data_IF_887011738242
#
_entry.id   IF_887011738242
#
_cell.length_a   1.000
_cell.length_b   1.000
_cell.length_c   1.000
_cell.angle_alpha   90.00
_cell.angle_beta   90.00
_cell.angle_gamma   90.00
#
_symmetry.space_group_name_H-M   'P 1'
#
loop_
_entity.id
_entity.type
_entity.pdbx_description
1 polymer ?
#
# COMPACT_ATOMS: atom_id res chain seq x y z
N UNK A 1 15.52 1.28 2.79
CA UNK A 1 16.26 0.39 4.12
C UNK A 1 17.63 -0.01 4.03
N UNK A 2 17.92 0.01 5.39
CA UNK A 2 19.33 -0.07 5.41
C UNK A 2 19.81 -0.87 7.13
N UNK A 3 20.89 -1.42 7.42
CA UNK A 3 20.65 -2.11 8.74
C UNK A 3 20.94 -1.00 10.20
N UNK A 4 21.57 0.58 9.07
CA UNK A 4 21.62 1.06 10.65
C UNK A 4 20.04 1.51 10.95
N UNK A 5 19.56 2.09 9.93
CA UNK A 5 17.68 2.51 9.81
C UNK A 5 17.68 1.58 11.04
N UNK A 6 17.40 -0.25 10.85
CA UNK A 6 16.53 -0.99 11.58
C UNK A 6 17.01 -0.97 12.79
N UNK A 7 18.78 -0.86 13.08
CA UNK A 7 19.01 -0.77 14.34
C UNK A 7 18.38 0.13 15.44
N UNK A 8 17.95 1.36 14.61
CA UNK A 8 17.23 2.38 15.24
C UNK A 8 16.03 2.55 15.75
N UNK A 9 15.25 1.58 14.63
CA UNK A 9 13.88 1.27 14.88
C UNK A 9 14.01 0.09 16.20
N UNK A 10 14.76 -0.73 16.21
CA UNK A 10 14.87 -1.82 16.97
C UNK A 10 15.10 -1.55 18.64
N UNK A 11 15.90 0.06 18.91
CA UNK A 11 16.08 0.76 20.35
C UNK A 11 14.78 1.31 20.42
N UNK A 12 14.00 1.70 19.65
CA UNK A 12 12.79 1.86 20.05
C UNK A 12 11.78 1.06 20.44
N UNK A 13 11.78 -0.36 19.65
CA UNK A 13 10.87 -1.50 20.20
C UNK A 13 11.10 -2.01 21.58
N UNK A 14 12.76 -1.87 21.35
CA UNK A 14 13.20 -2.86 23.02
C UNK A 14 12.75 -1.55 24.22
N UNK A 15 12.95 -0.04 23.94
CA UNK A 15 12.36 0.85 25.38
C UNK A 15 10.84 1.69 25.31
N UNK A 16 10.38 1.52 23.97
CA UNK A 16 9.17 1.58 24.07
C UNK A 16 7.95 0.22 23.77
N UNK A 17 7.74 -0.72 24.94
CA UNK A 17 7.10 -1.94 24.44
C UNK A 17 5.69 -1.97 24.80
N UNK A 18 4.89 -2.78 24.23
CA UNK A 18 3.59 -2.67 24.37
C UNK A 18 3.03 -2.34 25.09
N UNK A 19 3.67 -3.50 26.63
CA UNK A 19 3.19 -3.61 28.01
C UNK A 19 3.29 -1.41 28.75
N UNK A 20 4.07 -1.25 28.28
CA UNK A 20 4.57 0.69 28.06
C UNK A 20 3.26 1.51 27.75
N UNK A 21 3.02 1.38 26.39
CA UNK A 21 2.05 2.18 25.75
C UNK A 21 0.58 1.96 26.13
N UNK A 22 0.34 0.52 26.67
CA UNK A 22 -1.44 -0.34 27.17
C UNK A 22 -1.01 0.32 28.96
N UNK A 23 -0.28 1.05 28.98
CA UNK A 23 -0.26 1.86 30.47
C UNK A 23 0.09 0.85 31.99
N UNK A 24 0.69 -0.80 31.14
CA UNK A 24 0.84 -1.41 32.62
C UNK A 24 2.28 -1.16 33.22
N UNK A 25 3.05 -0.44 32.67
CA UNK A 25 4.61 -0.21 32.88
C UNK A 25 4.76 1.36 32.86
N UNK A 26 4.80 2.42 34.02
CA UNK A 26 5.27 3.61 33.95
C UNK A 26 6.79 4.20 33.39
N UNK A 27 7.34 3.42 33.95
CA UNK A 27 8.90 4.14 34.04
C UNK A 27 9.58 4.05 32.58
N UNK A 28 10.03 5.13 31.54
CA UNK A 28 10.70 5.13 30.96
C UNK A 28 11.91 5.19 30.35
N UNK A 29 12.38 4.34 29.21
CA UNK A 29 14.14 4.27 29.51
C UNK A 29 15.15 5.46 29.27
N UNK A 30 16.04 5.32 30.30
CA UNK A 30 16.52 6.76 30.29
C UNK A 30 17.38 7.23 29.26
N UNK A 31 17.31 6.55 27.94
CA UNK A 31 17.95 7.02 26.57
C UNK A 31 16.36 7.82 26.24
N UNK A 32 15.63 7.68 26.30
CA UNK A 32 14.38 8.54 25.89
C UNK A 32 13.94 9.68 26.99
N UNK A 33 14.63 9.50 28.11
CA UNK A 33 14.35 10.79 28.72
C UNK A 33 14.72 12.46 28.39
N UNK A 34 15.75 12.27 27.74
CA UNK A 34 15.82 13.99 26.94
C UNK A 34 15.26 14.21 25.95
N UNK A 35 14.24 13.79 25.35
CA UNK A 35 13.25 13.78 24.05
C UNK A 35 11.85 13.84 25.31
N UNK A 36 12.10 13.89 26.71
CA UNK A 36 10.80 14.39 27.29
C UNK A 36 10.30 15.78 27.15
N UNK A 37 9.13 16.55 27.62
CA UNK A 37 9.24 17.70 28.01
C UNK A 37 9.73 17.64 28.91
N UNK A 38 10.61 19.09 30.00
CA UNK A 38 11.04 18.71 31.37
C UNK A 38 11.54 17.69 31.96
N UNK A 39 11.89 16.59 31.28
CA UNK A 39 12.57 15.46 31.56
C UNK A 39 11.72 14.27 31.95
N UNK A 40 10.26 14.49 31.60
CA UNK A 40 9.48 13.51 32.53
C UNK A 40 8.09 12.93 31.04
N UNK A 41 8.47 12.13 30.83
CA UNK A 41 6.89 11.78 29.59
C UNK A 41 6.20 10.90 30.74
N UNK A 42 4.99 11.38 31.12
CA UNK A 42 4.40 10.66 32.04
C UNK A 42 2.89 9.72 31.36
N UNK A 43 2.63 10.18 30.22
CA UNK A 43 1.33 9.64 29.38
C UNK A 43 2.09 9.16 28.26
N UNK A 44 0.96 7.83 28.23
CA UNK A 44 1.28 7.12 26.80
C UNK A 44 2.06 8.03 25.48
N UNK A 45 1.25 9.08 25.20
CA UNK A 45 1.66 9.87 24.22
C UNK A 45 2.90 10.55 24.07
N UNK A 46 2.91 11.19 25.31
CA UNK A 46 4.10 12.18 25.88
C UNK A 46 5.69 10.77 25.43
N UNK A 47 5.25 9.82 25.94
CA UNK A 47 5.99 8.19 25.44
C UNK A 47 6.45 7.89 24.13
N UNK A 48 5.33 7.87 23.67
CA UNK A 48 5.16 7.92 21.75
C UNK A 48 5.96 9.19 21.20
N UNK A 49 5.94 9.83 21.72
CA UNK A 49 6.30 11.42 20.92
C UNK A 49 8.25 11.01 21.42
N UNK A 50 8.47 11.05 22.76
CA UNK A 50 9.53 10.95 22.72
C UNK A 50 10.68 9.70 22.05
N UNK A 51 9.94 8.63 21.73
CA UNK A 51 10.43 7.61 20.75
C UNK A 51 10.36 7.60 19.32
N UNK A 52 9.34 8.90 18.92
CA UNK A 52 9.22 9.69 17.51
C UNK A 52 10.78 10.81 17.57
N UNK A 53 10.85 11.86 18.44
CA UNK A 53 11.77 12.41 18.24
C UNK A 53 13.39 12.04 18.38
N UNK A 54 13.26 10.46 18.90
CA UNK A 54 14.68 10.12 19.06
C UNK A 54 14.78 9.43 17.52
N UNK A 55 14.24 9.04 17.07
CA UNK A 55 14.37 8.50 15.46
C UNK A 55 14.78 9.70 14.62
N UNK A 56 13.86 10.85 14.74
CA UNK A 56 14.30 11.99 13.75
C UNK A 56 15.40 12.44 14.34
N UNK A 57 15.79 12.45 15.35
CA UNK A 57 17.16 12.95 15.80
C UNK A 57 18.17 12.41 15.19
N UNK A 58 17.93 10.78 15.47
CA UNK A 58 19.33 9.46 14.83
C UNK A 58 19.08 9.65 13.33
N UNK A 59 18.19 10.48 12.64
CA UNK A 59 18.34 10.15 11.37
C UNK A 59 18.59 11.57 10.46
N UNK A 60 18.01 12.67 11.25
CA UNK A 60 17.90 14.24 11.09
C UNK A 60 18.52 15.14 11.13
N UNK A 61 19.25 14.81 12.29
CA UNK A 61 19.50 15.78 12.89
C UNK A 61 20.48 16.69 12.38
N UNK A 62 21.08 15.87 12.04
CA UNK A 62 22.24 17.26 11.07
C UNK A 62 23.18 16.50 9.85
N UNK A 63 23.86 16.51 9.49
CA UNK A 63 24.49 15.96 8.10
C UNK A 63 25.36 15.28 8.36
N UNK A 64 25.99 14.56 9.20
CA UNK A 64 26.73 13.28 9.91
C UNK A 64 25.28 12.43 9.86
N UNK A 65 24.34 12.65 10.59
CA UNK A 65 23.05 11.36 10.68
C UNK A 65 22.43 11.03 9.30
N UNK A 66 21.89 12.28 8.76
CA UNK A 66 21.71 12.26 7.22
C UNK A 66 22.16 11.50 6.48
N UNK A 67 23.48 11.82 6.12
CA UNK A 67 24.37 11.40 5.21
C UNK A 67 24.49 9.60 5.42
N UNK A 68 25.19 9.19 6.96
CA UNK A 68 25.39 8.17 7.12
C UNK A 68 24.89 7.09 7.66
N UNK A 69 23.85 7.55 8.57
CA UNK A 69 22.42 6.73 9.04
C UNK A 69 21.33 6.35 7.83
N UNK A 70 20.76 7.45 7.56
CA UNK A 70 19.90 7.62 6.97
C UNK A 70 20.34 7.48 5.34
N UNK A 71 21.36 7.14 5.12
CA UNK A 71 21.87 7.29 3.62
C UNK A 71 21.46 8.47 2.99
N UNK A 72 21.13 9.25 3.05
CA UNK A 72 20.46 10.24 2.16
C UNK A 72 18.52 10.30 1.73
N UNK A 73 17.95 9.34 2.26
CA UNK A 73 16.85 8.83 1.95
C UNK A 73 16.09 9.38 2.77
N UNK A 74 15.00 10.32 2.44
CA UNK A 74 13.95 10.67 2.84
C UNK A 74 12.71 10.19 3.07
N UNK A 75 12.77 8.83 2.23
CA UNK A 75 11.69 7.93 2.54
C UNK A 75 12.03 7.55 4.38
N UNK A 76 12.78 7.61 5.13
CA UNK A 76 12.89 7.34 6.12
C UNK A 76 11.33 7.94 6.99
N UNK A 77 11.21 8.89 6.56
CA UNK A 77 10.37 9.90 7.24
C UNK A 77 8.22 8.58 7.36
N UNK A 78 8.88 7.76 6.61
CA UNK A 78 7.58 7.04 6.12
C UNK A 78 7.45 5.91 7.02
N UNK A 79 8.74 5.30 7.28
CA UNK A 79 8.73 4.27 8.45
C UNK A 79 8.86 4.91 9.32
N UNK A 80 8.64 5.90 10.10
CA UNK A 80 8.57 6.32 10.85
C UNK A 80 7.28 6.84 11.62
N UNK A 81 6.02 7.52 10.10
CA UNK A 81 4.93 7.70 10.92
C UNK A 81 4.52 6.14 10.48
N UNK A 82 4.63 5.12 9.58
CA UNK A 82 4.23 3.98 10.09
C UNK A 82 4.11 3.45 11.80
N UNK A 83 5.28 3.57 11.88
CA UNK A 83 6.01 3.53 13.38
C UNK A 83 5.10 3.96 14.67
N UNK A 84 4.84 5.19 13.95
CA UNK A 84 3.87 6.02 14.98
C UNK A 84 2.51 5.59 14.76
N UNK A 85 2.02 5.26 14.13
CA UNK A 85 0.51 4.88 13.42
C UNK A 85 0.32 3.79 14.20
N UNK A 86 1.11 2.83 13.74
CA UNK A 86 1.01 1.60 15.07
C UNK A 86 1.13 1.86 16.62
N UNK A 87 2.54 2.30 17.19
CA UNK A 87 1.90 3.15 18.16
C UNK A 87 0.57 3.64 19.07
N UNK A 88 0.01 4.65 18.39
CA UNK A 88 -0.83 5.14 18.54
C UNK A 88 -2.65 4.27 18.40
N UNK A 89 -2.68 3.23 17.27
CA UNK A 89 -3.42 2.18 17.52
C UNK A 89 -3.35 1.76 18.84
N UNK A 90 -2.39 1.33 19.38
CA UNK A 90 -1.91 0.34 20.51
C UNK A 90 -2.27 1.25 21.59
N UNK A 91 -2.54 2.36 21.82
CA UNK A 91 -3.01 3.10 23.26
C UNK A 91 -4.40 3.06 23.00
N UNK A 92 -4.61 2.23 24.49
CA UNK A 92 -6.39 1.92 24.91
C UNK A 92 -6.53 3.42 25.34
N UNK A 93 -7.35 3.94 24.70
CA UNK A 93 -8.58 5.00 25.00
C UNK A 93 -9.56 5.60 24.65
N UNK A 94 -10.58 5.85 24.99
CA UNK A 94 -12.34 6.40 23.97
C UNK A 94 -11.59 7.90 23.12
N UNK A 95 -10.31 8.08 23.12
CA UNK A 95 -10.20 8.93 21.77
C UNK A 95 -8.96 8.43 21.03
N UNK A 96 -9.76 8.37 19.71
CA UNK A 96 -9.11 7.90 18.80
C UNK A 96 -7.75 8.49 18.26
N UNK A 97 -6.56 8.47 19.00
CA UNK A 97 -5.38 8.96 18.30
C UNK A 97 -5.27 9.06 17.23
N UNK A 98 -5.42 9.96 16.18
CA UNK A 98 -4.91 9.66 15.01
C UNK A 98 -3.77 10.25 14.92
N UNK A 99 -2.98 10.71 13.58
CA UNK A 99 -1.81 10.88 13.42
C UNK A 99 -1.26 12.70 13.59
N UNK A 100 -3.28 13.57 13.15
CA UNK A 100 -3.84 14.44 13.01
C UNK A 100 -3.49 14.99 13.98
N UNK A 101 -4.11 14.12 15.61
CA UNK A 101 -4.47 14.64 16.17
C UNK A 101 -2.53 14.81 17.14
N UNK A 102 -1.93 13.69 17.24
CA UNK A 102 -0.76 13.63 17.39
C UNK A 102 0.14 15.16 16.76
N UNK A 103 0.17 15.17 15.19
CA UNK A 103 0.67 16.49 14.89
C UNK A 103 0.68 17.47 15.64
N UNK A 104 -0.88 18.00 15.57
CA UNK A 104 -1.41 19.16 16.04
C UNK A 104 -0.67 19.53 17.44
N UNK A 105 -0.83 18.21 18.30
CA UNK A 105 -0.21 18.18 19.80
C UNK A 105 0.94 18.60 19.84
N UNK A 106 2.35 17.92 19.25
CA UNK A 106 3.49 17.50 19.79
C UNK A 106 4.21 18.43 18.50
N UNK A 107 4.12 18.48 17.04
CA UNK A 107 4.54 18.45 15.80
C UNK A 107 4.28 20.35 16.07
N UNK A 108 3.14 20.64 15.43
CA UNK A 108 2.61 21.72 15.30
C UNK A 108 2.32 22.51 16.04
N UNK A 109 2.82 22.58 17.25
CA UNK A 109 2.59 23.91 18.18
C UNK A 109 2.96 24.77 18.06
N UNK A 110 2.70 26.00 18.76
CA UNK A 110 3.54 27.57 18.79
C UNK A 110 4.71 27.25 20.22
N UNK A 111 4.68 26.22 20.82
CA UNK A 111 5.91 26.40 21.43
C UNK A 111 7.06 26.62 21.20
N UNK A 112 7.98 27.77 21.55
CA UNK A 112 9.37 28.34 21.43
C UNK A 112 10.30 26.73 21.46
N UNK A 113 9.88 25.86 22.32
CA UNK A 113 10.59 25.15 22.88
C UNK A 113 10.28 23.46 22.13
N UNK A 114 9.16 23.81 21.31
CA UNK A 114 9.36 22.41 20.38
C UNK A 114 10.28 22.08 20.00
N UNK A 115 11.11 20.82 20.58
CA UNK A 115 11.85 20.10 19.90
C UNK A 115 11.85 20.01 17.98
N UNK A 116 10.91 19.33 17.83
CA UNK A 116 10.44 19.40 16.16
C UNK A 116 10.36 20.71 15.60
N UNK A 117 10.38 22.08 15.90
CA UNK A 117 10.84 23.22 15.24
C UNK A 117 12.32 23.71 15.23
N UNK A 118 12.87 23.00 15.61
CA UNK A 118 14.49 23.64 15.95
C UNK A 118 15.40 23.49 15.16
N UNK A 119 16.19 24.49 14.53
CA UNK A 119 16.58 24.51 13.32
C UNK A 119 17.90 23.62 13.40
N UNK A 120 18.19 22.72 12.18
CA UNK A 120 18.99 22.21 11.72
C UNK A 120 19.84 22.57 11.37
N UNK A 121 21.48 22.10 11.74
CA UNK A 121 22.28 23.27 10.38
C UNK A 121 23.19 22.27 9.58
N UNK A 122 23.40 22.38 8.44
CA UNK A 122 24.48 22.25 7.72
C UNK A 122 23.83 21.08 6.70
N UNK A 123 22.28 20.90 6.81
CA UNK A 123 21.56 20.18 5.22
C UNK A 123 20.65 20.51 4.67
N UNK A 124 20.88 20.21 3.55
CA UNK A 124 20.06 21.16 2.43
C UNK A 124 19.06 20.24 1.90
N UNK A 125 17.85 20.47 2.01
CA UNK A 125 16.53 20.02 1.76
C UNK A 125 15.34 20.46 2.91
N UNK A 126 15.81 20.10 4.22
CA UNK A 126 15.18 20.88 5.35
C UNK A 126 15.60 21.24 6.13
N UNK A 127 14.89 22.21 6.86
CA UNK A 127 15.83 23.01 8.04
C UNK A 127 15.28 22.35 9.62
N UNK A 128 14.11 21.67 9.59
CA UNK A 128 13.64 21.34 11.18
C UNK A 128 13.25 19.55 10.82
N UNK A 129 12.45 19.26 11.81
CA UNK A 129 11.81 17.89 11.49
C UNK A 129 10.64 17.85 11.24
N UNK A 130 9.27 19.20 11.79
CA UNK A 130 8.56 19.22 11.15
C UNK A 130 7.84 19.72 9.30
N UNK A 131 9.00 20.24 8.93
CA UNK A 131 9.43 20.24 7.90
C UNK A 131 9.35 18.97 7.01
N UNK A 132 10.23 17.69 7.25
CA UNK A 132 9.88 16.82 6.84
C UNK A 132 8.86 15.77 7.04
N UNK A 133 8.15 16.13 7.83
CA UNK A 133 6.80 15.43 8.35
C UNK A 133 5.54 16.25 7.61
N UNK A 134 5.70 17.47 6.94
CA UNK A 134 4.74 18.37 6.42
C UNK A 134 5.37 17.67 4.92
N UNK A 135 6.46 17.88 4.22
CA UNK A 135 6.55 16.64 2.86
C UNK A 135 5.42 15.87 3.07
N UNK A 136 5.11 14.97 4.10
CA UNK A 136 4.53 13.23 4.10
C UNK A 136 3.13 13.36 4.63
N UNK A 137 2.76 14.59 4.45
CA UNK A 137 1.39 15.21 5.56
C UNK A 137 0.49 14.29 5.08
N UNK A 138 0.06 14.01 3.57
CA UNK A 138 -0.85 12.79 3.43
C UNK A 138 -0.88 11.50 4.11
N UNK A 139 0.67 11.12 4.07
CA UNK A 139 0.54 9.99 4.66
C UNK A 139 -0.19 9.91 6.55
N UNK A 140 -0.34 11.30 6.85
CA UNK A 140 -1.25 11.09 8.34
C UNK A 140 -2.62 11.39 8.12
N UNK A 141 -3.08 11.09 6.96
CA UNK A 141 -4.46 10.99 6.64
C UNK A 141 -4.93 9.08 5.98
N UNK A 142 -3.99 8.13 6.33
CA UNK A 142 -4.02 6.81 6.33
C UNK A 142 -4.73 6.26 7.53
N UNK A 143 -5.67 6.20 7.82
CA UNK A 143 -6.01 4.86 9.12
C UNK A 143 -5.03 4.09 9.57
N UNK A 144 -5.48 4.48 11.28
CA UNK A 144 -4.20 3.84 12.19
C UNK A 144 -4.15 2.11 12.28
N UNK A 145 -5.31 1.69 11.69
CA UNK A 145 -5.12 -0.12 11.58
C UNK A 145 -4.46 -0.26 10.28
N UNK A 146 -4.55 0.72 9.39
CA UNK A 146 -4.14 0.52 8.30
C UNK A 146 -2.39 0.55 8.05
N UNK A 147 -2.17 1.78 8.81
CA UNK A 147 -0.62 1.75 9.30
C UNK A 147 -0.16 0.66 10.23
N UNK A 148 -1.41 -0.32 11.22
CA UNK A 148 -0.37 -1.36 11.55
C UNK A 148 -0.39 -2.51 10.87
N UNK A 149 -0.99 -2.43 9.69
CA UNK A 149 -0.96 -3.23 8.79
C UNK A 149 0.50 -3.50 8.08
N UNK A 150 1.00 -2.11 7.88
CA UNK A 150 2.07 -1.32 6.93
C UNK A 150 3.50 -2.01 7.57
N UNK A 151 3.13 -1.55 9.19
CA UNK A 151 4.08 -1.79 10.27
C UNK A 151 4.46 -3.24 10.32
N UNK A 152 3.67 -4.27 10.34
CA UNK A 152 4.06 -5.81 10.39
C UNK A 152 4.70 -6.05 9.33
N UNK A 153 4.59 -5.50 8.71
CA UNK A 153 5.28 -5.58 7.10
C UNK A 153 6.53 -5.21 7.19
N UNK A 154 7.03 -3.60 7.46
CA UNK A 154 7.85 -3.08 8.05
C UNK A 154 8.99 -4.17 8.86
N UNK A 155 8.37 -4.43 9.66
CA UNK A 155 9.62 -5.22 10.88
C UNK A 155 10.11 -6.51 10.13
N UNK A 156 9.38 -7.17 9.18
CA UNK A 156 9.80 -8.30 8.50
C UNK A 156 11.09 -7.59 7.47
N UNK A 157 10.54 -6.53 6.59
CA UNK A 157 11.71 -6.30 6.49
C UNK A 157 12.88 -5.11 6.59
N UNK A 158 12.77 -5.13 8.00
CA UNK A 158 13.56 -5.09 8.78
C UNK A 158 14.77 -6.32 9.45
N UNK A 159 13.76 -7.14 9.80
CA UNK A 159 14.62 -8.24 10.40
C UNK A 159 15.30 -9.14 8.67
N UNK A 160 14.90 -8.96 8.14
CA UNK A 160 15.89 -9.66 6.58
C UNK A 160 16.39 -8.58 6.24
N UNK A 161 16.74 -6.93 6.76
CA UNK A 161 17.21 -6.39 6.33
C UNK A 161 18.97 -6.49 7.14
N UNK A 162 18.66 -6.45 8.61
CA UNK A 162 19.58 -6.84 9.85
C UNK A 162 19.97 -8.34 9.89
N UNK A 163 19.31 -9.09 8.90
CA UNK A 163 19.93 -10.60 8.30
C UNK A 163 21.01 -10.92 7.61
N UNK A 164 20.75 -10.53 6.51
CA UNK A 164 21.40 -9.95 5.07
C UNK A 164 22.72 -9.62 5.32
N UNK A 165 23.44 -10.18 4.91
CA UNK A 165 24.81 -9.75 5.06
C UNK A 165 25.47 -8.61 3.73
N UNK A 166 25.41 -7.73 3.05
CA UNK A 166 25.81 -6.80 2.32
C UNK A 166 27.10 -7.28 1.54
N UNK A 167 28.13 -8.10 2.48
CA UNK A 167 29.14 -8.10 2.08
C UNK A 167 29.90 -9.27 1.41
N UNK A 168 28.91 -10.76 1.81
CA UNK A 168 28.59 -12.08 1.66
C UNK A 168 26.95 -12.37 1.51
N UNK A 169 26.59 -12.78 0.18
CA UNK A 169 25.46 -12.68 -0.51
C UNK A 169 24.79 -14.35 -0.02
N UNK A 170 25.32 -14.60 1.46
CA UNK A 170 24.50 -15.47 2.38
C UNK A 170 23.42 -15.26 2.62
N UNK A 171 22.09 -15.23 2.20
CA UNK A 171 20.73 -14.88 2.10
C UNK A 171 20.01 -16.42 2.71
N UNK A 172 20.96 -17.39 3.06
CA UNK A 172 19.89 -19.40 3.26
C UNK A 172 18.96 -18.56 4.79
N UNK A 173 19.16 -17.56 5.70
CA UNK A 173 18.54 -17.67 6.97
C UNK A 173 17.58 -16.41 6.99
N UNK A 174 17.29 -16.13 5.97
CA UNK A 174 16.03 -15.24 6.05
C UNK A 174 15.29 -15.28 5.09
N UNK A 175 15.57 -16.39 3.81
CA UNK A 175 14.71 -16.93 2.77
C UNK A 175 12.99 -16.76 3.63
N UNK A 176 13.03 -17.48 4.48
CA UNK A 176 11.63 -17.59 5.28
C UNK A 176 10.85 -16.74 5.15
N UNK A 177 11.64 -15.25 6.08
CA UNK A 177 11.41 -14.43 6.12
C UNK A 177 10.89 -13.21 5.11
N UNK A 178 11.69 -13.97 3.84
CA UNK A 178 11.32 -13.13 2.93
C UNK A 178 10.01 -13.44 2.07
N UNK A 179 9.88 -14.96 2.14
CA UNK A 179 8.09 -15.69 1.86
C UNK A 179 7.19 -14.76 2.98
N UNK A 180 7.60 -14.43 4.00
CA UNK A 180 6.20 -13.96 5.05
C UNK A 180 5.85 -12.28 4.50
N UNK A 181 7.46 -12.13 4.54
CA UNK A 181 6.91 -10.23 3.96
C UNK A 181 6.11 -10.53 2.52
N UNK A 182 6.38 -11.11 1.44
CA UNK A 182 5.88 -11.40 0.42
C UNK A 182 4.64 -11.51 0.25
N UNK A 183 4.28 -12.72 1.71
CA UNK A 183 2.43 -12.95 1.96
C UNK A 183 2.00 -11.95 2.36
N UNK A 184 2.34 -10.95 3.27
CA UNK A 184 2.16 -9.54 4.04
C UNK A 184 2.02 -8.56 3.21
N UNK A 185 2.76 -8.48 2.39
CA UNK A 185 2.91 -7.48 1.32
C UNK A 185 1.35 -8.05 -0.03
N UNK A 186 1.37 -8.84 -0.09
CA UNK A 186 -0.04 -9.45 -0.97
C UNK A 186 -0.85 -9.18 -0.14
N UNK A 187 -1.29 -9.46 1.07
CA UNK A 187 -2.16 -8.96 1.55
C UNK A 187 -2.59 -7.30 1.84
N UNK A 188 -1.54 -6.36 1.60
CA UNK A 188 -1.20 -4.76 1.12
C UNK A 188 -1.83 -4.53 -0.15
N UNK A 189 -1.37 -5.31 -0.62
CA UNK A 189 -1.24 -5.32 -2.05
C UNK A 189 -3.14 -5.15 -2.87
N UNK A 190 -3.30 -5.64 -2.13
CA UNK A 190 -4.85 -5.92 -2.41
C UNK A 190 -5.64 -4.78 -2.47
N UNK A 191 -5.66 -3.76 -1.76
CA UNK A 191 -6.57 -2.37 -1.71
C UNK A 191 -5.37 -1.80 -2.46
N UNK A 192 -4.22 -1.67 -3.30
CA UNK A 192 -3.33 -0.66 -4.46
C UNK A 192 -4.24 0.03 -5.06
N UNK A 193 -5.92 -0.80 -5.78
CA UNK A 193 -6.37 -0.05 -7.21
C UNK A 193 -7.28 0.75 -6.33
N UNK A 194 -7.54 0.91 -5.22
CA UNK A 194 -8.63 1.56 -4.23
C UNK A 194 -7.94 3.46 -4.53
N UNK A 195 -7.09 3.43 -4.79
CA UNK A 195 -6.41 4.77 -5.06
C UNK A 195 -5.56 5.13 -5.65
N UNK A 196 -5.11 5.08 -6.86
CA UNK A 196 -3.51 5.36 -7.79
C UNK A 196 -2.64 7.06 -7.36
N UNK A 197 -2.12 6.53 -6.79
CA UNK A 197 -0.81 7.60 -6.59
C UNK A 197 -1.48 8.22 -4.91
N UNK A 198 -2.57 7.54 -4.28
CA UNK A 198 -2.85 7.40 -2.99
C UNK A 198 -1.45 7.42 -1.78
N UNK A 199 -1.69 8.47 -0.64
CA UNK A 199 -0.91 8.12 0.19
C UNK A 199 -0.44 6.45 0.76
N UNK A 200 -1.10 5.66 0.16
CA UNK A 200 -1.31 4.32 0.71
C UNK A 200 -0.59 3.53 -0.31
N UNK A 201 -0.60 3.57 -1.74
CA UNK A 201 0.43 3.57 -2.75
C UNK A 201 1.71 3.70 -2.36
N UNK A 202 2.19 5.18 -1.96
CA UNK A 202 3.26 5.20 -1.60
C UNK A 202 3.97 4.75 -0.43
N UNK A 203 3.40 4.14 0.53
CA UNK A 203 4.02 3.41 1.83
C UNK A 203 4.43 1.94 0.90
N UNK A 204 3.35 1.73 0.23
CA UNK A 204 3.36 0.33 -0.29
C UNK A 204 4.87 0.73 -1.59
N UNK A 205 4.67 1.31 -2.26
CA UNK A 205 6.41 1.47 -2.82
C UNK A 205 7.36 1.86 -2.21
N UNK A 206 7.17 2.55 -1.38
CA UNK A 206 8.78 2.56 0.03
C UNK A 206 9.14 1.39 0.46
N UNK A 207 7.96 0.46 1.01
CA UNK A 207 8.17 -1.02 0.90
C UNK A 207 8.84 -1.98 -0.72
N UNK A 208 8.15 -1.73 -1.17
CA UNK A 208 8.61 -2.70 -2.43
C UNK A 208 10.26 -2.19 -2.93
N UNK A 209 10.57 -0.95 -3.17
CA UNK A 209 11.49 -0.78 -3.35
C UNK A 209 12.58 -1.29 -2.59
N UNK A 210 12.23 -0.84 -1.28
CA UNK A 210 13.43 -1.45 -0.17
C UNK A 210 13.46 -3.02 -0.46
N UNK A 211 12.46 -4.34 -0.19
CA UNK A 211 12.42 -5.38 -0.58
C UNK A 211 13.12 -5.78 -2.25
N UNK A 212 13.38 -5.02 -3.17
CA UNK A 212 13.72 -4.82 -4.60
C UNK A 212 15.42 -4.58 -4.33
N UNK A 213 15.97 -3.61 -3.61
CA UNK A 213 16.93 -3.72 -3.26
C UNK A 213 17.37 -4.58 -2.32
N UNK A 214 17.33 -5.31 -1.22
CA UNK A 214 17.34 -6.75 -0.85
C UNK A 214 17.49 -7.81 -1.69
N UNK A 215 15.97 -7.71 -2.61
CA UNK A 215 16.85 -8.81 -3.68
C UNK A 215 17.35 -8.60 -4.33
N UNK A 216 17.87 -7.96 -4.75
CA UNK A 216 19.07 -7.44 -5.82
C UNK A 216 20.39 -7.91 -5.43
N UNK A 217 20.23 -8.04 -4.04
CA UNK A 217 21.42 -8.85 -3.38
C UNK A 217 21.08 -10.43 -3.01
N UNK A 218 19.56 -10.90 -2.81
CA UNK A 218 19.44 -12.18 -2.09
C UNK A 218 18.24 -12.76 -3.82
N UNK A 219 19.07 -13.04 -4.41
CA UNK A 219 18.34 -13.39 -5.72
C UNK A 219 17.51 -14.48 -5.52
N UNK A 220 17.65 -15.37 -4.40
CA UNK A 220 16.50 -16.50 -4.45
C UNK A 220 15.25 -15.97 -3.41
N UNK A 221 15.30 -14.75 -3.12
CA UNK A 221 13.77 -14.03 -2.29
C UNK A 221 12.83 -14.42 -3.44
N UNK A 222 11.68 -14.40 -2.80
CA UNK A 222 11.10 -14.35 -3.56
C UNK A 222 10.35 -12.90 -4.23
N UNK A 223 9.72 -13.18 -5.18
CA UNK A 223 8.79 -11.80 -6.52
C UNK A 223 7.58 -10.89 -5.74
N UNK A 224 7.45 -10.04 -5.43
CA UNK A 224 6.19 -9.30 -5.10
C UNK A 224 5.24 -9.38 -6.39
N UNK A 225 4.03 -9.79 -5.83
CA UNK A 225 2.89 -9.76 -6.82
C UNK A 225 2.67 -8.34 -7.48
N UNK A 226 2.38 -8.65 -8.98
CA UNK A 226 2.41 -7.65 -9.44
C UNK A 226 0.80 -6.67 -9.64
N UNK A 227 0.12 -7.51 -9.45
CA UNK A 227 -1.53 -7.22 -9.23
C UNK A 227 -1.73 -8.01 -8.18
N UNK A 228 -3.25 -6.83 -7.88
CA UNK A 228 -3.89 -7.48 -7.15
C UNK A 228 -4.94 -8.30 -7.43
N UNK A 229 -4.82 -9.21 -6.67
CA UNK A 229 -6.04 -11.09 -6.83
C UNK A 229 -7.54 -9.99 -7.68
N UNK A 230 -7.81 -9.41 -6.43
CA UNK A 230 -9.33 -8.85 -6.13
C UNK A 230 -9.21 -7.84 -7.58
N UNK A 231 -8.31 -7.31 -8.53
CA UNK A 231 -8.26 -6.11 -9.34
C UNK A 231 -8.62 -7.47 -10.58
N UNK A 232 -7.98 -8.30 -10.67
CA UNK A 232 -7.53 -9.46 -11.84
C UNK A 232 -9.01 -9.84 -11.70
N UNK A 233 -9.41 -10.35 -10.54
CA UNK A 233 -10.73 -11.14 -10.95
C UNK A 233 -12.34 -10.50 -10.97
N UNK A 234 -11.80 -9.39 -11.19
CA UNK A 234 -12.95 -7.77 -10.77
C UNK A 234 -12.73 -7.56 -12.98
N UNK A 235 -11.44 -7.47 -13.37
CA UNK A 235 -11.44 -7.09 -14.37
C UNK A 235 -11.68 -8.29 -15.56
N UNK A 236 -11.57 -9.19 -14.79
CA UNK A 236 -11.32 -11.04 -15.47
C UNK A 236 -13.77 -11.04 -15.84
N UNK A 237 -14.33 -10.65 -14.82
CA UNK A 237 -15.44 -10.95 -14.58
C UNK A 237 -16.13 -9.70 -15.87
N UNK A 238 -15.68 -8.29 -15.69
CA UNK A 238 -15.88 -7.23 -16.51
C UNK A 238 -16.11 -7.96 -18.45
N UNK A 239 -14.81 -8.29 -18.01
CA UNK A 239 -14.44 -8.77 -19.38
C UNK A 239 -15.70 -9.87 -20.11
N UNK A 240 -15.51 -11.36 -19.07
CA UNK A 240 -16.21 -12.24 -19.51
C UNK A 240 -17.93 -11.26 -19.80
N UNK A 241 -18.78 -10.46 -18.81
CA UNK A 241 -19.61 -9.90 -19.09
C UNK A 241 -19.99 -9.17 -20.22
N UNK A 242 -19.04 -8.49 -20.85
CA UNK A 242 -19.10 -7.80 -22.27
C UNK A 242 -19.14 -9.05 -23.40
N UNK A 243 -18.43 -9.85 -22.90
CA UNK A 243 -18.34 -11.46 -24.44
C UNK A 243 -19.92 -11.27 -24.41
N UNK A 244 -20.91 -11.73 -23.25
CA UNK A 244 -21.97 -12.44 -23.20
C UNK A 244 -22.64 -11.22 -23.89
N UNK A 245 -22.34 -9.83 -23.66
CA UNK A 245 -23.54 -8.88 -24.50
C UNK A 245 -23.52 -8.90 -26.08
N UNK A 246 -21.80 -8.81 -26.19
CA UNK A 246 -21.73 -8.93 -27.69
C UNK A 246 -22.11 -9.86 -28.46
N UNK A 247 -22.28 -11.16 -27.27
CA UNK A 247 -22.36 -12.45 -28.01
C UNK A 247 -24.19 -12.77 -28.49
N UNK A 248 -24.75 -11.63 -27.52
CA UNK A 248 -26.30 -12.01 -27.64
C UNK A 248 -26.79 -10.96 -28.49
N UNK A 249 -25.74 -9.75 -29.08
CA UNK A 249 -26.14 -8.75 -29.70
C UNK A 249 -25.92 -9.57 -31.01
N UNK A 250 -24.72 -10.31 -31.42
CA UNK A 250 -24.83 -11.61 -32.83
C UNK A 250 -25.40 -12.46 -33.08
N UNK A 251 -26.03 -13.52 -31.92
CA UNK A 251 -27.06 -14.34 -32.35
C UNK A 251 -28.72 -13.33 -32.28
N UNK A 252 -28.86 -11.93 -32.00
CA UNK A 252 -30.05 -11.31 -32.44
C UNK A 252 -29.87 -10.91 -33.54
N UNK A 253 -28.85 -10.26 -34.08
CA UNK A 253 -28.82 -10.06 -35.66
C UNK A 253 -29.18 -11.54 -36.50
N UNK A 254 -28.34 -12.56 -36.10
CA UNK A 254 -28.34 -13.56 -36.79
C UNK A 254 -29.80 -14.26 -37.09
N UNK A 255 -30.40 -14.12 -35.93
CA UNK A 255 -31.59 -14.99 -35.81
C UNK A 255 -33.01 -13.81 -36.69
N UNK A 256 -32.44 -12.76 -36.37
CA UNK A 256 -33.12 -11.82 -37.33
C UNK A 256 -33.11 -12.29 -38.69
N UNK A 257 -31.85 -12.23 -39.47
CA UNK A 257 -31.22 -12.06 -41.08
C UNK A 257 -32.09 -13.77 -41.28
N UNK A 258 -31.97 -15.01 -40.28
CA UNK A 258 -32.24 -15.95 -40.82
C UNK A 258 -33.97 -16.60 -40.54
N UNK A 259 -34.66 -15.36 -39.68
CA UNK A 259 -36.07 -15.42 -39.65
C UNK A 259 -36.63 -14.77 -41.38
N UNK A 260 -35.63 -13.66 -41.67
CA UNK A 260 -36.05 -12.96 -42.73
C UNK A 260 -35.45 -13.62 -44.25
N UNK A 261 -35.02 -14.75 -44.16
CA UNK A 261 -34.48 -15.47 -45.13
C UNK A 261 -35.23 -17.06 -45.36
N UNK A 262 -35.85 -17.57 -43.86
CA UNK A 262 -36.68 -18.10 -44.19
C UNK A 262 -38.49 -17.88 -44.64
N UNK A 263 -38.81 -16.50 -44.26
CA UNK A 263 -39.69 -15.67 -44.83
C UNK A 263 -39.64 -15.22 -46.45
N UNK A 264 -38.70 -14.81 -47.00
CA UNK A 264 -38.56 -14.76 -48.48
C UNK A 264 -38.71 -16.32 -48.78
N UNK A 265 -37.89 -17.45 -48.37
CA UNK A 265 -37.74 -18.68 -48.91
C UNK A 265 -39.17 -18.91 -49.24
N UNK A 266 -40.52 -19.26 -48.25
CA UNK A 266 -41.70 -19.32 -48.47
C UNK A 266 -42.21 -18.73 -49.70
N UNK A 267 -42.04 -17.50 -49.85
CA UNK A 267 -42.73 -16.47 -50.30
C UNK A 267 -42.82 -17.09 -51.85
N UNK A 268 -41.21 -17.37 -51.95
CA UNK A 268 -40.73 -17.53 -53.04
C UNK A 268 -41.53 -19.13 -53.62
N UNK A 269 -41.17 -20.02 -52.94
CA UNK A 269 -41.68 -21.46 -52.97
C UNK A 269 -43.38 -21.05 -53.39
N UNK A 270 -44.52 -20.10 -52.64
CA UNK A 270 -45.62 -19.80 -53.07
C UNK A 270 -45.90 -19.10 -54.53
N UNK A 271 -45.12 -18.77 -55.07
CA UNK A 271 -45.14 -17.99 -56.26
C UNK A 271 -44.71 -18.94 -57.39
N UNK A 272 -43.94 -19.85 -56.99
CA UNK A 272 -43.20 -20.93 -58.17
C UNK A 272 -44.92 -21.71 -58.05
N UNK A 273 -45.42 -22.53 -57.15
CA UNK A 273 -46.81 -22.92 -56.91
C UNK A 273 -47.99 -22.39 -57.86
N UNK A 274 -47.79 -20.80 -57.77
CA UNK A 274 -49.11 -20.26 -58.83
C UNK A 274 -48.43 -20.22 -59.74
N UNK A 275 -47.27 -19.73 -60.57
CA UNK A 275 -47.00 -20.25 -61.79
C UNK A 275 -47.27 -21.89 -62.46
N UNK A 276 -46.38 -22.64 -61.46
CA UNK A 276 -47.08 -23.69 -61.88
C UNK A 276 -48.80 -24.43 -62.26
N UNK A 277 -49.34 -23.36 -61.40
CA UNK A 277 -50.93 -23.81 -61.25
C UNK A 277 -51.00 -23.34 -62.81
N UNK A 278 -51.24 -22.27 -63.08
CA UNK A 278 -51.19 -21.42 -64.25
C UNK A 278 -50.91 -22.23 -65.72
N UNK A 279 -49.72 -22.31 -65.68
CA UNK A 279 -49.02 -23.36 -66.30
C UNK A 279 -50.08 -24.06 -67.10
N UNK A 280 -50.66 -25.25 -65.55
CA UNK A 280 -51.33 -26.63 -65.76
C UNK A 280 -52.61 -25.94 -66.26
N UNK A 281 -53.27 -24.98 -65.91
CA UNK A 281 -54.35 -24.74 -66.53
C UNK A 281 -54.30 -23.93 -67.70
N UNK A 282 -53.22 -23.51 -68.39
CA UNK A 282 -53.54 -22.83 -69.93
C UNK A 282 -52.77 -23.99 -71.01
N UNK A 283 -52.07 -25.59 -70.28
CA UNK A 283 -52.34 -26.35 -71.11
C UNK A 283 -53.66 -27.63 -71.47
N UNK A 284 -54.28 -27.38 -70.57
CA UNK A 284 -55.57 -27.80 -70.30
C UNK A 284 -56.54 -27.06 -71.17
N UNK A 285 -56.64 -25.84 -70.86
CA UNK A 285 -57.51 -24.51 -72.09
C UNK A 285 -56.91 -24.81 -74.04
N UNK A 286 -55.87 -25.49 -73.66
CA UNK A 286 -55.51 -25.98 -75.02
C UNK A 286 -56.03 -27.31 -75.75
N UNK A 287 -55.96 -28.54 -74.98
CA UNK A 287 -56.80 -29.85 -75.22
C UNK A 287 -58.36 -29.42 -75.29
N UNK A 288 -58.84 -28.56 -75.05
CA UNK A 288 -60.54 -28.51 -75.19
C UNK A 288 -60.10 -27.58 -76.48
#
# INVERSE_FOLDING_TARGET
MNKEVCKRFNNVWEWISDGLVVGINTNINKNLEKYCDNGSCDDPFGKVNAGCLYLFDEFFAGFTQFNSVAKRKINIVDYILIWLGYMLNRIKNNENGTIGLFYETYINNDDKDNKYNQKIKEVTGYQTYNELIDIKEDLMSIDIKVMSRFYDAFILLCDICTGVNENNSNCDNNLGKAEEFVEKYDELNEDYYNGINSPYNQLLSTLSDDYYNLKSICYDFPLLPTYSRKYVIKSTLISIGFIFVAVSIFLGIAYKYSLLGFRKRSQKQCLRERIKNIKKKLIINKLF
#
